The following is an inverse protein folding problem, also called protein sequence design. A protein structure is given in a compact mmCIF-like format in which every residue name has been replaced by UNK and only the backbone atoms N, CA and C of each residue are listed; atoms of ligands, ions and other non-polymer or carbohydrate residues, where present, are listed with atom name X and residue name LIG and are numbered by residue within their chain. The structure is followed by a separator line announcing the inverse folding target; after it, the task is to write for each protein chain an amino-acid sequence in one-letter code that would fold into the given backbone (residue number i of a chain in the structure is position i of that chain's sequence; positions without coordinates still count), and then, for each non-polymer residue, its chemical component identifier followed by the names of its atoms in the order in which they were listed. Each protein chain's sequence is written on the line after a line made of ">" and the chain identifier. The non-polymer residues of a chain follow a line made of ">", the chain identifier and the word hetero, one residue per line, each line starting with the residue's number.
data_IF_332916191690
#
_entry.id   IF_332916191690
#
_cell.length_a   1.000
_cell.length_b   1.000
_cell.length_c   1.000
_cell.angle_alpha   90.00
_cell.angle_beta   90.00
_cell.angle_gamma   90.00
#
_symmetry.space_group_name_H-M   'P 1'
#
loop_
_entity.id
_entity.type
_entity.pdbx_description
1 polymer ?
#
# COMPACT_ATOMS: atom_id res chain seq x y z
N UNK A 1 23.86 -16.47 5.50
CA UNK A 1 22.66 -16.04 6.02
C UNK A 1 22.41 -14.46 5.49
N UNK A 2 21.88 -14.08 4.78
CA UNK A 2 21.89 -12.58 4.18
C UNK A 2 20.99 -11.87 5.37
N UNK A 3 21.69 -10.25 5.89
CA UNK A 3 21.18 -9.73 6.61
C UNK A 3 20.36 -8.56 5.98
N UNK A 4 18.94 -8.84 6.52
CA UNK A 4 18.26 -7.83 5.51
C UNK A 4 18.74 -6.41 5.69
N UNK A 5 19.17 -5.85 4.88
CA UNK A 5 19.58 -4.06 4.90
C UNK A 5 18.14 -3.05 4.64
N UNK A 6 17.88 -2.77 5.11
CA UNK A 6 16.73 -1.23 5.36
C UNK A 6 16.51 0.18 5.31
N UNK A 7 16.86 0.78 4.36
CA UNK A 7 17.05 2.26 3.91
C UNK A 7 15.43 2.90 4.96
N UNK A 8 16.05 3.41 6.05
CA UNK A 8 15.13 4.18 7.01
C UNK A 8 15.02 5.51 6.95
N UNK A 9 13.85 6.61 7.16
CA UNK A 9 14.50 7.70 7.77
C UNK A 9 15.03 7.82 8.80
N UNK A 10 16.23 8.97 9.37
CA UNK A 10 16.82 9.11 10.04
C UNK A 10 16.28 8.84 11.31
N UNK A 11 15.18 9.67 11.45
CA UNK A 11 14.41 10.56 13.18
C UNK A 11 13.80 9.29 13.34
N UNK A 12 12.93 8.61 12.19
CA UNK A 12 11.84 6.96 12.60
C UNK A 12 12.79 6.22 12.95
N UNK A 13 14.43 6.02 12.35
CA UNK A 13 15.63 5.06 12.70
C UNK A 13 15.78 5.39 14.15
N UNK A 14 16.17 7.23 14.62
CA UNK A 14 16.38 6.93 15.94
C UNK A 14 15.23 6.43 16.90
N UNK A 15 14.24 6.87 16.35
CA UNK A 15 13.09 6.78 17.68
C UNK A 15 12.87 5.23 17.83
N UNK A 16 13.10 4.10 16.18
CA UNK A 16 12.59 2.94 16.85
C UNK A 16 14.08 2.23 17.34
N UNK A 17 15.43 2.44 17.64
CA UNK A 17 16.64 1.99 18.04
C UNK A 17 16.18 2.70 19.20
N UNK A 18 15.40 3.46 20.14
CA UNK A 18 15.09 3.38 21.69
C UNK A 18 14.69 2.11 21.81
N UNK A 19 15.08 1.53 22.81
CA UNK A 19 14.55 0.39 23.52
C UNK A 19 13.12 0.60 24.27
N UNK A 20 13.41 1.82 24.44
CA UNK A 20 11.74 2.26 25.79
C UNK A 20 10.60 2.59 24.54
N UNK A 21 10.96 2.81 22.96
CA UNK A 21 9.79 2.73 22.09
C UNK A 21 9.39 1.77 21.40
N UNK A 22 8.65 0.64 22.37
CA UNK A 22 8.22 -0.56 21.78
C UNK A 22 6.20 -0.60 22.37
N UNK A 23 6.33 -1.76 21.71
CA UNK A 23 4.61 -1.59 21.71
C UNK A 23 3.59 -0.07 21.30
N UNK A 24 4.21 0.49 20.28
CA UNK A 24 3.72 1.90 19.90
C UNK A 24 2.55 2.06 18.76
N UNK A 25 1.40 2.97 18.66
CA UNK A 25 0.67 3.09 17.76
C UNK A 25 1.68 4.33 16.78
N UNK A 26 0.96 4.26 15.30
CA UNK A 26 1.34 5.25 14.51
C UNK A 26 1.13 6.55 14.75
N UNK A 27 0.33 6.87 15.92
CA UNK A 27 -0.12 8.35 16.35
C UNK A 27 1.49 8.51 17.36
N UNK A 28 1.57 7.81 18.30
CA UNK A 28 2.81 7.93 19.12
C UNK A 28 3.82 7.87 17.89
N UNK A 29 4.14 7.18 17.40
CA UNK A 29 5.39 7.61 16.64
C UNK A 29 5.45 8.65 15.72
N UNK A 30 4.37 9.11 15.01
CA UNK A 30 4.25 10.35 14.19
C UNK A 30 4.23 11.41 15.40
N UNK A 31 3.80 11.64 16.77
CA UNK A 31 4.20 12.53 17.60
C UNK A 31 5.54 12.52 18.28
N UNK A 32 6.16 11.90 18.10
CA UNK A 32 7.65 11.48 18.41
C UNK A 32 8.25 12.35 17.41
N UNK A 33 7.68 11.57 16.16
CA UNK A 33 9.34 12.18 14.96
C UNK A 33 8.84 13.43 14.65
N UNK A 34 7.43 13.96 14.70
CA UNK A 34 7.08 15.85 14.88
C UNK A 34 7.90 16.72 15.81
N UNK A 35 7.97 16.00 17.24
CA UNK A 35 8.63 16.51 18.83
C UNK A 35 10.36 16.57 17.85
N UNK A 36 10.64 15.76 17.34
CA UNK A 36 12.43 15.84 16.91
C UNK A 36 12.52 16.42 15.41
N UNK A 37 11.55 17.37 14.94
CA UNK A 37 11.78 18.46 14.20
C UNK A 37 11.26 19.50 14.27
N UNK A 38 12.58 20.48 13.67
CA UNK A 38 12.14 21.86 14.56
C UNK A 38 11.45 22.90 13.62
N UNK A 39 10.89 22.11 12.24
CA UNK A 39 10.30 22.91 12.02
C UNK A 39 9.05 22.54 11.57
N UNK A 40 7.88 23.37 11.63
CA UNK A 40 6.33 23.31 11.76
C UNK A 40 6.00 22.18 10.67
N UNK A 41 6.06 20.90 10.92
CA UNK A 41 5.54 20.00 9.94
C UNK A 41 3.93 19.43 10.16
N UNK A 42 3.61 19.64 9.09
CA UNK A 42 2.29 19.35 8.50
C UNK A 42 1.55 17.78 9.27
N UNK A 43 0.86 17.80 10.79
CA UNK A 43 0.79 16.96 11.41
C UNK A 43 0.23 15.06 10.13
N UNK A 44 -0.71 15.92 9.25
CA UNK A 44 -1.05 15.00 7.52
C UNK A 44 0.68 14.13 7.46
N UNK A 45 1.07 15.32 7.25
CA UNK A 45 2.23 14.39 6.20
C UNK A 45 3.31 14.06 7.33
N UNK A 46 3.78 13.98 8.30
CA UNK A 46 4.16 13.42 9.24
C UNK A 46 3.41 11.89 9.38
N UNK A 47 2.28 12.24 9.43
CA UNK A 47 1.56 10.44 9.67
C UNK A 47 1.77 9.85 8.65
N UNK A 48 1.52 10.33 7.22
CA UNK A 48 1.72 9.61 6.35
C UNK A 48 3.27 9.06 6.15
N UNK A 49 4.07 9.84 6.46
CA UNK A 49 5.60 9.51 6.18
C UNK A 49 5.72 8.41 7.32
N UNK A 50 5.14 8.35 8.42
CA UNK A 50 5.67 7.31 9.42
C UNK A 50 4.31 6.21 9.42
N UNK A 51 3.03 6.32 8.24
CA UNK A 51 2.24 5.29 8.21
C UNK A 51 3.72 3.98 7.46
N UNK A 52 3.83 4.50 6.53
CA UNK A 52 4.49 4.17 5.22
C UNK A 52 6.00 3.26 5.73
N UNK A 53 6.30 4.01 6.98
CA UNK A 53 7.96 3.30 7.81
C UNK A 53 7.12 2.14 8.24
N UNK A 54 6.64 1.98 9.16
CA UNK A 54 5.83 1.43 9.79
C UNK A 54 5.62 0.19 9.03
N UNK A 55 4.84 0.38 7.96
CA UNK A 55 3.95 -0.58 6.73
C UNK A 55 5.12 -1.32 6.29
N UNK A 56 6.12 -1.02 6.01
CA UNK A 56 7.27 -1.56 5.40
C UNK A 56 8.19 -2.82 6.86
N UNK A 57 8.39 -2.03 7.15
CA UNK A 57 9.20 -2.67 8.49
C UNK A 57 7.89 -4.10 8.94
N UNK A 58 6.59 -3.86 9.26
CA UNK A 58 5.79 -4.75 9.33
C UNK A 58 6.10 -5.80 8.24
N UNK A 59 5.89 -4.92 6.67
CA UNK A 59 5.92 -6.05 5.76
C UNK A 59 6.89 -6.77 5.69
N UNK A 60 8.01 -6.43 5.87
CA UNK A 60 9.80 -6.92 6.08
C UNK A 60 9.61 -7.90 7.29
N UNK A 61 8.81 -8.01 8.33
CA UNK A 61 8.84 -9.08 9.42
C UNK A 61 9.42 -8.62 10.64
N UNK A 62 9.92 -6.91 10.67
CA UNK A 62 11.07 -6.22 11.71
C UNK A 62 9.90 -5.73 13.02
N UNK A 63 8.61 -5.47 12.49
CA UNK A 63 7.28 -5.05 13.30
C UNK A 63 6.47 -6.14 13.25
N UNK A 64 5.72 -6.70 14.56
CA UNK A 64 4.41 -7.45 14.55
C UNK A 64 3.59 -6.61 14.87
N UNK A 65 2.46 -6.64 14.19
CA UNK A 65 0.87 -5.86 14.95
C UNK A 65 0.28 -6.74 15.73
N UNK A 66 0.00 -6.35 16.81
CA UNK A 66 -0.67 -6.68 17.87
C UNK A 66 -2.04 -6.00 17.75
N UNK A 67 -3.38 -6.71 17.38
CA UNK A 67 -4.85 -6.61 17.72
C UNK A 67 -5.67 -7.01 18.56
N UNK A 68 -5.33 -6.39 19.89
CA UNK A 68 -6.09 -7.03 20.68
C UNK A 68 -7.22 -6.99 20.76
N UNK A 69 -8.80 -7.51 20.88
CA UNK A 69 -9.85 -7.37 20.92
C UNK A 69 -10.20 -6.12 21.60
N UNK A 70 -9.60 -5.44 22.90
CA UNK A 70 -9.66 -4.56 23.76
C UNK A 70 -8.83 -3.22 23.28
N UNK A 71 -8.27 -3.01 22.15
CA UNK A 71 -7.12 -1.96 22.00
C UNK A 71 -7.53 -1.63 20.91
N UNK A 72 -8.54 -0.17 20.78
CA UNK A 72 -9.17 0.32 19.85
C UNK A 72 -8.29 0.97 18.54
N UNK A 73 -7.19 0.62 18.98
CA UNK A 73 -5.70 0.90 18.09
C UNK A 73 -4.65 0.00 17.58
N UNK A 74 -4.64 -0.43 16.25
CA UNK A 74 -3.02 -1.67 16.53
C UNK A 74 -1.80 -1.06 16.51
N UNK A 75 -1.30 -1.68 17.66
CA UNK A 75 -0.40 -1.69 18.36
C UNK A 75 1.10 -2.52 17.54
N UNK A 76 2.22 -2.01 17.37
CA UNK A 76 3.34 -2.30 16.44
C UNK A 76 4.57 -2.73 17.37
N UNK A 77 4.99 -3.83 17.62
CA UNK A 77 6.19 -4.43 18.34
C UNK A 77 7.61 -4.64 17.67
N UNK A 78 8.60 -4.10 18.37
CA UNK A 78 9.69 -4.61 17.39
C UNK A 78 10.18 -6.14 17.77
N UNK A 79 10.24 -6.46 16.37
CA UNK A 79 10.66 -8.34 16.32
C UNK A 79 12.39 -8.38 16.94
N UNK A 80 12.36 -9.88 16.72
CA UNK A 80 14.23 -10.54 16.92
C UNK A 80 14.81 -10.45 15.65
N UNK A 81 13.87 -10.50 14.73
CA UNK A 81 14.35 -9.53 13.24
C UNK A 81 14.76 -7.99 13.55
N UNK A 82 14.05 -7.42 13.75
CA UNK A 82 14.31 -5.83 14.05
C UNK A 82 15.82 -5.58 14.41
N UNK A 83 16.16 -6.54 15.88
CA UNK A 83 17.79 -6.32 16.32
C UNK A 83 18.58 -7.15 15.22
N UNK A 84 18.37 -7.87 14.51
CA UNK A 84 19.18 -8.65 13.67
C UNK A 84 19.37 -7.67 12.57
N UNK A 85 18.26 -7.25 12.13
CA UNK A 85 18.68 -5.89 10.90
C UNK A 85 19.60 -5.09 10.93
N UNK A 86 20.07 -4.93 9.83
CA UNK A 86 20.61 -3.59 9.75
C UNK A 86 20.50 -2.15 9.33
N UNK A 87 19.62 -1.76 10.19
CA UNK A 87 18.87 -0.81 9.58
C UNK A 87 19.59 0.68 9.29
N UNK A 88 19.39 1.36 8.11
CA UNK A 88 20.96 2.45 7.44
C UNK A 88 19.89 3.26 7.37
N UNK A 89 20.25 4.50 8.39
CA UNK A 89 19.52 5.99 8.09
C UNK A 89 19.82 6.28 6.84
N UNK A 90 18.63 6.82 6.03
CA UNK A 90 19.10 7.48 4.96
C UNK A 90 19.61 8.98 5.34
N UNK A 91 20.62 9.21 5.47
CA UNK A 91 21.74 10.64 6.00
C UNK A 91 20.73 11.64 4.00
N UNK A 92 20.44 12.24 4.81
CA UNK A 92 20.52 13.57 3.75
C UNK A 92 21.28 14.48 3.60
N UNK A 93 22.41 14.14 2.24
CA UNK A 93 23.23 14.94 2.03
C UNK A 93 23.08 16.36 1.38
N UNK A 94 23.35 17.16 2.10
CA UNK A 94 22.94 18.63 1.67
C UNK A 94 24.26 18.92 0.09
N UNK A 95 23.67 18.42 -0.96
CA UNK A 95 24.29 19.29 -1.85
C UNK A 95 23.71 20.31 -2.61
N UNK A 96 25.14 21.32 -2.67
CA UNK A 96 24.15 22.32 -2.86
C UNK A 96 23.93 22.60 -4.37
N UNK A 97 22.42 23.00 -4.21
CA UNK A 97 22.11 24.36 -5.61
C UNK A 97 22.77 24.67 -6.25
N UNK A 98 22.35 24.11 -7.71
CA UNK A 98 22.88 24.89 -8.68
C UNK A 98 21.14 25.27 -9.35
N UNK A 99 21.41 25.85 -9.06
CA UNK A 99 20.35 27.11 -9.75
C UNK A 99 19.99 27.01 -11.35
N UNK A 100 18.36 26.84 -11.35
CA UNK A 100 17.79 27.39 -13.06
C UNK A 100 16.54 28.06 -12.09
N UNK A 101 16.46 29.45 -12.06
CA UNK A 101 15.82 30.11 -12.04
C UNK A 101 14.93 29.92 -13.13
N UNK A 102 13.65 30.47 -13.01
CA UNK A 102 12.84 31.45 -13.60
C UNK A 102 11.30 31.02 -13.03
N UNK A 103 10.54 31.41 -12.65
CA UNK A 103 9.98 32.29 -11.65
C UNK A 103 8.39 31.95 -11.27
N UNK A 104 7.62 32.07 -9.84
CA UNK A 104 6.58 32.03 -9.78
C UNK A 104 5.15 32.36 -10.49
N UNK A 105 4.48 31.50 -10.17
CA UNK A 105 2.65 32.28 -9.74
C UNK A 105 2.36 30.96 -9.64
N UNK A 106 2.02 31.06 -8.20
CA UNK A 106 0.08 31.06 -7.37
C UNK A 106 -0.38 29.91 -7.36
N UNK A 107 -0.30 29.06 -7.25
CA UNK A 107 -1.69 28.06 -6.43
C UNK A 107 -1.22 26.88 -5.22
N UNK A 108 -1.96 26.58 -4.87
CA UNK A 108 -1.85 25.45 -4.04
C UNK A 108 -3.32 24.18 -3.94
N UNK A 109 -2.54 23.20 -4.99
CA UNK A 109 -3.18 22.26 -5.57
C UNK A 109 -3.16 21.27 -4.81
N UNK A 110 -3.73 20.25 -4.84
CA UNK A 110 -3.57 18.56 -3.72
C UNK A 110 -3.16 17.78 -4.10
N UNK A 111 -1.51 17.60 -4.53
CA UNK A 111 -1.31 16.74 -5.96
C UNK A 111 -0.81 15.68 -4.83
N UNK A 112 -1.02 15.70 -3.06
CA UNK A 112 -0.38 14.41 -2.50
C UNK A 112 -1.46 13.38 -2.30
N UNK A 113 -2.44 13.70 -2.04
CA UNK A 113 -3.89 13.03 -1.72
C UNK A 113 -4.20 12.33 -3.15
N UNK A 114 -3.94 12.96 -4.35
CA UNK A 114 -3.81 11.94 -5.85
C UNK A 114 -3.06 10.85 -5.67
N UNK A 115 -1.49 10.97 -5.25
CA UNK A 115 -0.72 9.69 -5.37
C UNK A 115 -1.13 8.43 -4.71
N UNK A 116 -1.93 8.85 -3.47
CA UNK A 116 -2.30 7.96 -2.43
C UNK A 116 -3.42 7.15 -3.52
N UNK A 117 -4.28 7.78 -3.35
CA UNK A 117 -5.48 7.03 -4.39
C UNK A 117 -5.37 6.12 -5.48
N UNK A 118 -4.18 6.92 -6.64
CA UNK A 118 -3.77 6.26 -6.97
C UNK A 118 -3.03 4.92 -7.45
N UNK A 119 -2.52 5.26 -6.16
CA UNK A 119 -1.69 3.48 -5.99
C UNK A 119 -2.93 2.89 -5.22
N UNK A 120 -3.89 3.05 -4.67
CA UNK A 120 -5.16 1.79 -4.22
C UNK A 120 -5.70 1.40 -5.94
N UNK A 121 -6.21 3.08 -6.68
CA UNK A 121 -7.02 2.19 -7.62
C UNK A 121 -6.15 1.76 -8.58
N UNK A 122 -4.29 1.42 -8.75
CA UNK A 122 -3.96 0.25 -9.34
C UNK A 122 -4.07 -0.85 -8.54
N UNK A 123 -3.71 -1.06 -7.71
CA UNK A 123 -3.43 -2.23 -6.91
C UNK A 123 -5.44 -2.69 -6.57
N UNK A 124 -6.32 -2.22 -6.89
CA UNK A 124 -7.57 -2.93 -7.48
C UNK A 124 -7.63 -3.15 -8.81
N UNK A 125 -7.19 -2.33 -9.68
CA UNK A 125 -6.92 -2.67 -11.31
C UNK A 125 -6.56 -4.01 -11.28
N UNK A 126 -5.02 -4.47 -10.83
CA UNK A 126 -4.37 -5.07 -10.91
C UNK A 126 -5.55 -6.66 -10.47
N UNK A 127 -6.13 -6.69 -9.19
CA UNK A 127 -6.88 -8.11 -8.77
C UNK A 127 -8.07 -7.85 -9.74
N UNK A 128 -8.72 -7.12 -10.22
CA UNK A 128 -10.08 -7.11 -11.06
C UNK A 128 -9.19 -7.91 -11.72
N UNK A 129 -8.12 -7.44 -12.48
CA UNK A 129 -7.22 -8.31 -14.25
C UNK A 129 -7.42 -9.53 -13.72
N UNK A 130 -6.57 -9.49 -12.53
CA UNK A 130 -6.79 -11.03 -12.49
C UNK A 130 -7.83 -12.07 -12.13
N UNK A 131 -8.89 -11.79 -11.05
CA UNK A 131 -10.21 -11.98 -11.60
C UNK A 131 -10.66 -11.97 -12.65
N UNK A 132 -10.45 -11.06 -13.64
CA UNK A 132 -11.46 -11.62 -14.80
C UNK A 132 -10.82 -12.40 -15.45
N UNK A 133 -9.25 -12.86 -15.84
CA UNK A 133 -8.36 -14.25 -16.18
C UNK A 133 -9.44 -15.54 -15.90
N UNK A 134 -9.25 -15.25 -14.08
CA UNK A 134 -9.72 -16.60 -13.50
C UNK A 134 -11.37 -16.72 -13.90
N UNK A 135 -12.40 -15.50 -14.09
CA UNK A 135 -13.69 -15.82 -14.09
C UNK A 135 -13.76 -16.89 -16.12
N UNK A 136 -12.75 -16.31 -16.80
CA UNK A 136 -12.98 -16.12 -18.50
C UNK A 136 -12.44 -17.90 -18.09
N UNK A 137 -11.32 -18.25 -17.65
CA UNK A 137 -10.76 -19.58 -17.57
C UNK A 137 -11.56 -20.44 -16.68
N UNK A 138 -12.80 -20.01 -15.55
CA UNK A 138 -13.74 -20.89 -14.97
C UNK A 138 -14.89 -21.22 -16.38
N UNK A 139 -15.06 -19.58 -16.70
CA UNK A 139 -16.12 -20.15 -17.89
C UNK A 139 -15.82 -20.98 -19.42
N UNK A 140 -14.38 -21.11 -19.23
CA UNK A 140 -14.04 -22.38 -20.46
C UNK A 140 -13.84 -23.49 -20.42
N UNK A 141 -13.61 -23.58 -18.78
CA UNK A 141 -13.55 -24.81 -18.40
C UNK A 141 -15.39 -26.15 -17.72
N UNK A 142 -15.79 -24.56 -17.29
CA UNK A 142 -17.73 -25.33 -17.52
C UNK A 142 -17.68 -25.63 -18.89
N UNK A 143 -17.59 -24.89 -20.06
CA UNK A 143 -17.82 -25.22 -21.60
C UNK A 143 -16.91 -26.75 -22.03
N UNK A 144 -15.59 -27.17 -21.41
CA UNK A 144 -15.35 -28.27 -22.02
C UNK A 144 -15.86 -29.22 -20.92
N UNK A 145 -16.28 -29.33 -19.80
CA UNK A 145 -16.80 -30.03 -18.88
C UNK A 145 -18.47 -30.75 -19.29
N UNK A 146 -19.19 -29.15 -20.28
CA UNK A 146 -20.14 -29.56 -20.80
C UNK A 146 -20.41 -30.68 -21.74
N UNK A 147 -19.57 -30.40 -22.98
CA UNK A 147 -19.14 -31.56 -24.07
C UNK A 147 -18.88 -33.03 -23.62
N UNK A 148 -18.14 -33.23 -22.33
CA UNK A 148 -17.52 -34.41 -21.66
C UNK A 148 -18.76 -35.05 -20.72
N UNK A 149 -19.34 -34.39 -20.01
CA UNK A 149 -20.41 -34.87 -18.45
C UNK A 149 -22.19 -34.31 -19.36
N UNK A 150 -22.42 -35.02 -19.98
CA UNK A 150 -24.30 -35.04 -20.20
C UNK A 150 -25.15 -34.84 -19.28
N UNK A 151 -24.92 -35.83 -17.84
CA UNK A 151 -25.44 -35.67 -16.98
C UNK A 151 -25.75 -34.68 -16.06
N UNK A 152 -24.80 -33.63 -16.67
CA UNK A 152 -24.63 -32.27 -15.66
C UNK A 152 -24.73 -30.81 -15.96
N UNK A 153 -25.14 -31.33 -17.66
CA UNK A 153 -25.19 -29.78 -18.33
C UNK A 153 -26.29 -28.44 -17.78
N UNK A 154 -27.62 -29.03 -17.54
CA UNK A 154 -28.22 -27.83 -16.60
C UNK A 154 -27.60 -27.52 -15.97
N UNK A 155 -26.40 -27.57 -14.34
CA UNK A 155 -25.39 -27.63 -13.66
C UNK A 155 -24.65 -26.47 -14.05
N UNK A 156 -23.80 -27.16 -15.33
CA UNK A 156 -22.73 -26.46 -15.82
C UNK A 156 -23.19 -25.69 -16.58
N UNK A 157 -24.13 -25.40 -17.11
CA UNK A 157 -24.45 -24.26 -18.11
C UNK A 157 -25.05 -23.10 -17.29
N UNK A 158 -25.40 -23.06 -15.66
CA UNK A 158 -25.57 -21.99 -14.95
C UNK A 158 -24.36 -21.50 -14.40
N UNK A 159 -23.12 -22.24 -14.45
CA UNK A 159 -21.95 -22.11 -13.72
C UNK A 159 -21.39 -21.21 -14.79
N UNK A 160 -21.50 -21.60 -15.81
CA UNK A 160 -20.67 -20.92 -17.06
C UNK A 160 -21.74 -19.42 -17.29
N UNK A 161 -22.61 -19.65 -16.80
CA UNK A 161 -23.50 -18.40 -17.36
C UNK A 161 -23.17 -17.18 -15.93
N UNK A 162 -23.00 -17.80 -14.95
CA UNK A 162 -22.24 -16.73 -13.54
C UNK A 162 -21.08 -16.57 -14.10
N UNK A 163 -20.19 -17.49 -13.81
CA UNK A 163 -18.58 -17.07 -14.72
C UNK A 163 -18.40 -16.25 -15.94
N UNK A 164 -19.42 -15.87 -16.88
CA UNK A 164 -19.46 -15.23 -17.80
C UNK A 164 -20.75 -13.89 -17.16
N UNK A 165 -20.89 -13.80 -16.44
CA UNK A 165 -21.50 -12.45 -15.71
C UNK A 165 -20.73 -12.23 -15.17
N UNK A 166 -20.00 -12.49 -14.12
CA UNK A 166 -18.49 -12.07 -13.28
C UNK A 166 -17.50 -11.42 -13.90
N UNK A 167 -17.49 -11.78 -15.14
CA UNK A 167 -16.11 -11.58 -16.24
C UNK A 167 -16.46 -10.14 -16.82
N UNK A 168 -18.02 -9.81 -17.00
CA UNK A 168 -18.83 -8.80 -17.44
C UNK A 168 -18.76 -7.37 -16.68
N UNK A 169 -19.11 -7.98 -15.22
CA UNK A 169 -18.91 -6.98 -14.40
C UNK A 169 -17.53 -6.68 -14.01
N UNK A 170 -16.56 -7.67 -13.87
CA UNK A 170 -15.24 -7.32 -13.39
C UNK A 170 -14.46 -6.12 -14.58
N UNK A 171 -15.12 -5.91 -15.81
CA UNK A 171 -14.62 -5.86 -17.09
C UNK A 171 -15.55 -4.14 -16.96
N UNK A 172 -16.67 -4.33 -16.43
CA UNK A 172 -17.37 -2.98 -16.27
C UNK A 172 -16.41 -1.97 -14.89
N UNK A 173 -16.11 -2.86 -14.12
CA UNK A 173 -15.14 -2.44 -12.53
C UNK A 173 -13.48 -2.20 -13.53
N UNK A 174 -13.05 -2.51 -14.41
CA UNK A 174 -11.92 -2.11 -14.72
C UNK A 174 -11.82 -0.86 -15.61
N UNK A 175 -13.15 -1.05 -16.39
CA UNK A 175 -13.12 0.30 -17.06
C UNK A 175 -13.44 1.62 -16.18
N UNK A 176 -14.29 1.38 -15.59
CA UNK A 176 -14.56 2.80 -14.01
C UNK A 176 -13.18 3.10 -13.66
N UNK A 177 -12.61 2.22 -13.37
CA UNK A 177 -11.32 2.51 -12.76
C UNK A 177 -10.65 3.14 -13.59
N UNK A 178 -9.97 2.72 -14.94
CA UNK A 178 -9.54 3.36 -15.99
C UNK A 178 -9.76 4.44 -16.33
N UNK A 179 -11.20 5.03 -16.35
CA UNK A 179 -11.63 6.22 -16.68
C UNK A 179 -11.37 7.25 -15.13
N UNK A 180 -11.51 6.59 -14.17
CA UNK A 180 -11.00 7.61 -13.15
C UNK A 180 -9.69 7.79 -12.79
N UNK A 181 -8.89 7.18 -13.06
CA UNK A 181 -7.21 7.37 -13.37
C UNK A 181 -6.87 7.95 -14.17
N UNK A 182 -7.56 8.13 -15.65
CA UNK A 182 -7.48 8.88 -16.62
C UNK A 182 -7.61 10.47 -16.36
N UNK A 183 -8.48 10.94 -14.99
CA UNK A 183 -9.01 12.14 -15.28
C UNK A 183 -8.15 12.45 -14.05
N UNK A 184 -7.35 11.32 -12.98
CA UNK A 184 -6.30 11.98 -12.24
C UNK A 184 -4.42 12.66 -13.12
N UNK A 185 -4.77 11.69 -14.37
CA UNK A 185 -3.68 11.65 -15.12
C UNK A 185 -3.89 13.27 -16.06
N UNK A 186 -4.73 13.77 -15.88
CA UNK A 186 -4.80 15.12 -17.03
C UNK A 186 -5.18 16.17 -16.28
N UNK A 187 -5.33 16.26 -14.71
CA UNK A 187 -5.25 16.96 -13.59
C UNK A 187 -3.96 17.35 -13.59
#
# INVERSE_FOLDING_TARGET
>A
MSNVSVVINEHICNILMDEQFDNFTVLQLRDTYLSCQETTNNIVEARKVVYRQVLRLWNLGLLDKNETENLKKPTYTKTVLFYKAELQPRIKRTEPEQVKAIPNSIEPEPVIETQSIIHELEKKLKQYQVDLLASIGESEEYMRLYETLPEMKSHLEMQYHQARERSSKLLGQIKAIKTIQSHYKKS
#
